data_IF_699581902659
#
_entry.id   IF_699581902659
#
_cell.length_a   1.000
_cell.length_b   1.000
_cell.length_c   1.000
_cell.angle_alpha   90.00
_cell.angle_beta   90.00
_cell.angle_gamma   90.00
#
_symmetry.space_group_name_H-M   'P 1'
#
loop_
_entity.id
_entity.type
_entity.pdbx_description
1 polymer ?
#
# COMPACT_ATOMS: atom_id res chain seq x y z
N UNK A 1 31.84 -11.71 -5.04
CA UNK A 1 30.66 -10.64 -5.26
C UNK A 1 29.51 -11.48 -6.51
N UNK A 2 27.95 -11.26 -5.57
CA UNK A 2 26.97 -11.48 -6.17
C UNK A 2 26.53 -10.83 -7.24
N UNK A 3 27.01 -11.16 -8.64
CA UNK A 3 26.27 -10.22 -9.62
C UNK A 3 24.91 -10.03 -9.97
N UNK A 4 24.19 -8.77 -9.05
CA UNK A 4 22.99 -7.90 -8.94
C UNK A 4 22.49 -8.06 -10.80
N UNK A 5 21.39 -8.96 -11.01
CA UNK A 5 21.21 -9.21 -13.08
C UNK A 5 20.54 -7.95 -13.07
N UNK A 6 19.47 -6.70 -11.69
CA UNK A 6 18.80 -5.82 -12.47
C UNK A 6 18.58 -4.80 -11.00
N UNK A 7 18.70 -3.68 -10.95
CA UNK A 7 19.11 -2.08 -10.30
C UNK A 7 16.98 -1.92 -9.94
N UNK A 8 16.31 -1.81 -8.95
CA UNK A 8 15.38 -1.44 -8.32
C UNK A 8 15.43 -0.04 -7.33
N UNK A 9 14.89 1.30 -7.93
CA UNK A 9 14.19 2.07 -6.63
C UNK A 9 13.23 1.96 -6.48
N UNK A 10 13.11 2.15 -4.73
CA UNK A 10 11.62 1.96 -4.18
C UNK A 10 11.73 3.10 -3.10
N UNK A 11 10.86 4.42 -2.86
CA UNK A 11 10.46 5.34 -2.28
C UNK A 11 9.76 4.52 -1.17
N UNK A 12 9.76 5.60 -0.04
CA UNK A 12 8.97 5.16 0.65
C UNK A 12 9.77 3.54 1.79
N UNK A 13 11.10 3.16 1.40
CA UNK A 13 11.21 1.98 1.55
C UNK A 13 11.54 1.79 3.14
N UNK A 14 11.60 2.09 4.10
CA UNK A 14 10.90 2.28 5.39
C UNK A 14 9.55 2.07 6.11
N UNK A 15 8.49 1.60 5.00
CA UNK A 15 7.43 1.43 5.47
C UNK A 15 6.82 -0.04 5.09
N UNK A 16 5.54 -0.55 5.38
CA UNK A 16 5.41 -1.87 5.57
C UNK A 16 5.56 -2.28 4.21
N UNK A 17 5.50 -1.56 3.37
CA UNK A 17 5.01 -2.33 2.03
C UNK A 17 7.17 -2.13 1.15
N UNK A 18 7.33 -1.10 1.38
CA UNK A 18 8.60 -0.90 0.81
C UNK A 18 9.79 -1.79 1.79
N UNK A 19 9.76 -2.03 2.74
CA UNK A 19 10.31 -3.35 3.84
C UNK A 19 10.08 -4.57 3.18
N UNK A 20 8.66 -4.92 2.68
CA UNK A 20 8.40 -6.41 2.35
C UNK A 20 8.97 -6.30 0.62
N UNK A 21 8.53 -5.54 0.02
CA UNK A 21 9.12 -5.63 -1.34
C UNK A 21 10.68 -5.24 -1.39
N UNK A 22 11.32 -4.68 -0.74
CA UNK A 22 12.62 -5.16 -0.26
C UNK A 22 13.42 -5.92 -0.22
N UNK A 23 12.61 -6.58 0.46
CA UNK A 23 13.30 -8.06 1.30
C UNK A 23 13.03 -9.34 -0.27
N UNK A 24 12.08 -9.30 -0.82
CA UNK A 24 11.23 -9.57 -2.08
C UNK A 24 12.55 -9.42 -3.18
N UNK A 25 12.98 -8.44 -3.64
CA UNK A 25 13.64 -8.38 -4.29
C UNK A 25 15.33 -8.80 -4.35
N UNK A 26 15.48 -8.44 -2.86
CA UNK A 26 16.45 -8.52 -2.15
C UNK A 26 17.13 -10.37 -2.59
N UNK A 27 16.01 -11.10 -2.77
CA UNK A 27 15.98 -12.39 -2.15
C UNK A 27 15.99 -12.96 -3.75
N UNK A 28 15.76 -12.16 -5.00
CA UNK A 28 15.93 -12.52 -6.13
C UNK A 28 16.81 -12.02 -6.30
N UNK A 29 18.12 -11.63 -6.12
CA UNK A 29 19.44 -11.19 -6.28
C UNK A 29 19.33 -9.56 -7.39
N UNK A 30 18.21 -8.23 -6.88
CA UNK A 30 18.17 -7.33 -7.37
C UNK A 30 19.02 -6.60 -6.05
N UNK A 31 19.55 -5.26 -7.18
CA UNK A 31 20.24 -4.10 -6.39
C UNK A 31 19.46 -3.32 -5.91
N UNK A 32 18.84 -3.30 -4.30
CA UNK A 32 17.90 -2.65 -4.33
C UNK A 32 18.55 -0.78 -3.33
N UNK A 33 17.64 -0.17 -4.12
CA UNK A 33 17.86 1.56 -3.66
C UNK A 33 16.28 1.76 -2.73
N UNK A 34 16.92 2.30 -1.78
CA UNK A 34 15.51 2.66 -1.28
C UNK A 34 15.54 4.00 -0.99
N UNK A 35 14.60 5.09 -1.29
CA UNK A 35 14.42 6.12 -1.09
C UNK A 35 13.56 6.59 -0.15
N UNK A 36 14.58 7.22 1.39
CA UNK A 36 13.79 7.71 2.29
C UNK A 36 14.08 8.95 2.41
N UNK A 37 13.34 10.32 3.33
CA UNK A 37 13.32 11.25 3.79
C UNK A 37 13.97 11.36 4.89
N UNK A 38 13.84 10.22 5.74
CA UNK A 38 15.03 10.02 7.04
C UNK A 38 15.69 8.52 7.07
N UNK A 39 16.57 8.01 7.43
CA UNK A 39 17.41 7.17 7.61
C UNK A 39 16.93 6.21 9.23
N UNK A 40 16.34 5.48 9.53
CA UNK A 40 15.72 5.14 10.41
C UNK A 40 16.81 3.59 10.93
N UNK A 41 16.93 3.38 12.33
CA UNK A 41 17.48 2.40 13.36
C UNK A 41 16.85 1.10 12.60
N UNK A 42 15.90 0.69 12.27
CA UNK A 42 14.91 -0.16 11.92
C UNK A 42 15.50 -0.35 10.12
N UNK A 43 16.32 -0.91 9.65
CA UNK A 43 16.30 -1.11 8.34
C UNK A 43 16.87 -2.59 7.92
N UNK A 44 16.69 -3.15 6.58
CA UNK A 44 17.47 -3.71 6.33
C UNK A 44 18.96 -3.83 5.41
N UNK A 45 19.87 -5.12 5.66
CA UNK A 45 20.97 -4.79 5.55
C UNK A 45 21.70 -4.73 3.78
N UNK A 46 20.70 -5.49 2.93
CA UNK A 46 20.96 -5.09 2.08
C UNK A 46 20.15 -4.25 0.85
N UNK A 47 19.94 -3.14 1.74
CA UNK A 47 19.01 -2.27 1.06
C UNK A 47 20.38 -0.83 1.01
N UNK A 48 20.42 -0.27 0.01
CA UNK A 48 20.90 0.91 -0.63
C UNK A 48 20.00 2.15 0.08
N UNK A 49 19.88 2.85 1.25
CA UNK A 49 19.00 3.50 1.65
C UNK A 49 19.95 4.80 1.50
N UNK A 50 19.04 5.84 0.79
CA UNK A 50 19.23 7.21 0.12
C UNK A 50 18.83 8.00 0.70
N UNK A 51 18.88 8.81 1.35
CA UNK A 51 18.36 10.31 1.32
C UNK A 51 17.58 11.05 0.61
N UNK A 52 16.77 11.33 0.50
CA UNK A 52 16.23 12.01 -1.26
C UNK A 52 14.88 12.71 -1.14
N UNK A 53 14.83 13.96 -1.29
CA UNK A 53 14.33 14.98 -1.51
C UNK A 53 12.99 14.93 -2.95
N UNK A 54 12.05 14.08 -2.64
CA UNK A 54 11.12 13.51 -3.90
C UNK A 54 10.47 14.99 -4.58
N UNK A 55 10.38 16.22 -3.77
CA UNK A 55 10.06 17.66 -3.88
C UNK A 55 11.25 18.18 -4.98
N UNK A 56 11.96 18.22 -4.85
CA UNK A 56 13.11 18.37 -5.73
C UNK A 56 13.74 17.93 -6.68
N UNK A 57 13.66 18.31 -7.94
CA UNK A 57 13.48 17.68 -9.13
C UNK A 57 14.83 17.67 -9.59
N UNK A 58 15.93 18.28 -9.22
CA UNK A 58 16.77 18.23 -9.86
C UNK A 58 17.88 17.02 -8.90
N UNK A 59 17.79 17.09 -7.65
CA UNK A 59 18.56 16.17 -6.32
C UNK A 59 17.47 14.67 -6.64
N UNK A 60 16.48 14.48 -7.22
CA UNK A 60 15.60 13.52 -7.49
C UNK A 60 16.36 12.73 -8.79
N UNK A 61 16.50 13.84 -10.07
CA UNK A 61 16.75 13.32 -10.94
C UNK A 61 18.25 12.99 -11.35
N UNK A 62 19.16 13.53 -10.66
CA UNK A 62 20.63 13.24 -10.31
C UNK A 62 20.70 11.26 -10.05
N UNK A 63 19.61 11.82 -8.65
CA UNK A 63 19.85 9.95 -8.35
C UNK A 63 19.49 8.93 -9.35
N UNK A 64 18.43 9.23 -9.76
CA UNK A 64 17.43 8.34 -10.64
C UNK A 64 18.36 8.00 -12.06
N UNK A 65 19.20 9.17 -12.59
CA UNK A 65 19.79 9.46 -13.51
C UNK A 65 21.61 8.18 -13.38
N UNK A 66 21.93 8.53 -12.25
CA UNK A 66 23.18 7.61 -11.40
C UNK A 66 22.82 6.52 -11.48
N UNK A 67 21.55 6.25 -10.66
CA UNK A 67 21.49 4.53 -10.43
C UNK A 67 21.05 3.54 -11.87
N UNK A 68 20.28 4.38 -12.96
CA UNK A 68 20.11 4.18 -13.75
C UNK A 68 18.88 2.67 -13.78
N UNK A 69 17.85 2.96 -13.11
CA UNK A 69 16.52 1.08 -12.33
C UNK A 69 16.40 0.32 -13.45
N UNK A 70 16.16 -0.32 -13.63
CA UNK A 70 14.99 -0.91 -14.62
C UNK A 70 13.46 -0.97 -13.97
N UNK A 71 13.54 -0.90 -12.86
CA UNK A 71 12.10 -0.98 -11.88
C UNK A 71 11.89 0.57 -10.67
N UNK A 72 11.03 0.75 -10.68
CA UNK A 72 10.81 2.61 -10.11
C UNK A 72 9.60 2.23 -8.98
N UNK A 73 9.44 1.96 -8.14
CA UNK A 73 8.13 1.66 -7.20
C UNK A 73 8.04 2.89 -6.42
N UNK A 74 6.75 3.54 -6.61
CA UNK A 74 6.44 4.45 -5.48
C UNK A 74 5.86 4.59 -4.88
N UNK A 75 5.72 4.25 -3.54
CA UNK A 75 5.36 4.04 -2.34
C UNK A 75 5.20 5.12 -0.97
N UNK A 76 6.03 6.57 -1.32
CA UNK A 76 6.49 7.55 -0.53
C UNK A 76 5.57 8.60 -0.41
N UNK A 77 4.23 8.22 0.13
CA UNK A 77 3.53 9.33 0.05
C UNK A 77 2.69 8.86 1.54
N UNK A 78 2.31 10.50 2.16
CA UNK A 78 1.84 10.50 3.49
C UNK A 78 0.14 9.94 3.20
N UNK A 79 0.09 8.39 4.44
CA UNK A 79 -1.43 7.55 4.12
C UNK A 79 -2.17 7.73 5.33
N UNK A 80 -3.19 8.64 5.01
CA UNK A 80 -4.02 8.95 6.35
C UNK A 80 -4.25 7.18 7.10
N UNK A 81 -4.49 7.71 8.10
CA UNK A 81 -5.18 6.81 8.90
C UNK A 81 -6.69 6.75 9.12
N UNK A 82 -7.44 5.85 9.76
CA UNK A 82 -8.82 6.24 10.05
C UNK A 82 -8.79 7.39 11.33
N UNK A 83 -8.00 7.79 11.69
CA UNK A 83 -8.08 9.30 12.70
C UNK A 83 -7.38 10.33 12.58
N UNK A 84 -6.86 10.63 11.11
CA UNK A 84 -6.37 11.64 10.39
C UNK A 84 -7.51 11.40 9.24
N UNK A 85 -8.03 11.11 8.88
CA UNK A 85 -9.46 11.83 7.79
C UNK A 85 -9.83 12.86 7.22
N UNK A 86 -9.80 13.60 8.77
CA UNK A 86 -10.07 15.06 9.17
C UNK A 86 -8.91 16.11 8.70
N UNK A 87 -7.81 15.38 8.31
CA UNK A 87 -6.36 16.54 8.36
C UNK A 87 -6.41 16.75 6.98
N UNK A 88 -6.35 18.00 6.66
CA UNK A 88 -5.89 18.31 5.05
C UNK A 88 -4.58 17.97 4.75
N UNK A 89 -4.20 16.85 3.94
CA UNK A 89 -3.34 16.68 3.64
C UNK A 89 -2.41 17.23 2.49
N UNK A 90 -1.50 18.00 2.33
CA UNK A 90 -0.96 18.65 1.69
C UNK A 90 -0.66 17.74 -0.02
N UNK A 91 -2.25 18.21 -0.48
CA UNK A 91 -2.41 17.76 -2.23
C UNK A 91 -1.15 18.10 -2.89
N UNK A 92 -0.90 19.02 -3.13
CA UNK A 92 0.11 20.40 -3.40
C UNK A 92 1.85 19.71 -3.44
N UNK A 93 1.75 19.31 -2.66
CA UNK A 93 3.14 18.49 -2.32
C UNK A 93 3.35 16.99 -2.60
N UNK A 94 2.10 16.28 -2.58
CA UNK A 94 2.06 15.22 -2.82
C UNK A 94 2.12 14.52 -4.52
N UNK A 95 1.33 15.72 -5.25
CA UNK A 95 1.32 15.61 -6.19
C UNK A 95 2.72 16.19 -6.87
N UNK A 96 3.44 17.12 -6.33
CA UNK A 96 4.86 17.77 -6.98
C UNK A 96 5.56 16.60 -7.23
N UNK A 97 5.70 15.47 -5.77
CA UNK A 97 6.45 14.29 -5.90
C UNK A 97 5.70 13.49 -7.31
N UNK A 98 4.66 13.07 -7.30
CA UNK A 98 4.51 12.24 -8.65
C UNK A 98 4.69 12.72 -9.85
N UNK A 99 4.39 14.04 -9.98
CA UNK A 99 4.80 15.17 -11.23
C UNK A 99 6.30 14.69 -11.58
N UNK A 100 7.04 15.25 -10.60
CA UNK A 100 8.40 14.82 -10.42
C UNK A 100 9.51 13.22 -11.01
N UNK A 101 8.47 12.91 -10.65
CA UNK A 101 8.85 11.74 -10.98
C UNK A 101 8.55 10.66 -12.29
N UNK A 102 7.28 11.36 -12.94
CA UNK A 102 6.52 11.11 -14.15
C UNK A 102 7.51 11.71 -15.15
N UNK A 103 7.39 13.33 -14.84
CA UNK A 103 8.11 14.31 -15.88
C UNK A 103 9.88 13.64 -15.82
N UNK A 104 10.47 13.12 -14.77
CA UNK A 104 11.41 12.62 -14.76
C UNK A 104 11.79 11.33 -16.26
N UNK A 105 10.80 10.53 -15.81
CA UNK A 105 10.69 9.18 -16.98
C UNK A 105 10.23 9.30 -18.18
N UNK A 106 9.43 10.42 -18.23
CA UNK A 106 8.86 11.18 -20.07
C UNK A 106 10.10 11.52 -21.08
N UNK A 107 11.01 13.24 -20.18
CA UNK A 107 11.96 13.61 -20.55
C UNK A 107 13.07 12.82 -21.30
N UNK A 108 13.44 11.95 -19.91
CA UNK A 108 14.63 11.18 -20.36
C UNK A 108 14.46 9.66 -21.21
N UNK A 109 13.27 9.29 -21.54
CA UNK A 109 12.96 8.51 -22.15
C UNK A 109 13.80 7.12 -21.71
N UNK A 110 13.85 7.03 -20.70
CA UNK A 110 14.49 5.94 -20.37
C UNK A 110 13.48 4.57 -20.07
N UNK A 111 13.49 3.17 -20.41
CA UNK A 111 13.10 1.67 -20.21
C UNK A 111 12.65 1.39 -19.01
N UNK A 112 12.00 2.52 -18.22
CA UNK A 112 12.04 1.91 -16.59
C UNK A 112 10.56 1.46 -16.80
N UNK A 113 10.61 0.41 -15.70
CA UNK A 113 9.43 -0.36 -15.26
C UNK A 113 8.11 0.95 -14.45
N UNK A 114 7.72 1.46 -14.28
CA UNK A 114 6.88 1.97 -13.41
C UNK A 114 5.97 2.07 -12.56
N UNK A 115 5.52 1.87 -11.08
CA UNK A 115 5.03 1.48 -10.45
C UNK A 115 4.41 2.74 -9.66
N UNK A 116 3.29 3.26 -9.73
CA UNK A 116 2.55 4.16 -8.80
C UNK A 116 1.57 3.16 -8.09
N UNK A 117 0.94 3.67 -6.98
CA UNK A 117 0.51 3.03 -6.04
C UNK A 117 -0.72 3.81 -5.91
N UNK A 118 -2.36 3.44 -6.23
CA UNK A 118 -3.39 3.46 -6.21
C UNK A 118 -4.07 3.62 -4.70
N UNK A 119 -5.24 3.85 -4.68
CA UNK A 119 -5.95 3.13 -3.26
C UNK A 119 -7.51 2.93 -3.40
N UNK A 120 -7.82 1.79 -2.81
CA UNK A 120 -9.71 1.69 -2.72
C UNK A 120 -10.37 2.69 -2.52
N UNK A 121 -10.03 3.73 -1.91
CA UNK A 121 -10.47 5.21 -1.75
C UNK A 121 -11.16 6.11 -3.05
N UNK A 122 -9.96 5.93 -4.19
CA UNK A 122 -10.71 6.22 -5.52
C UNK A 122 -12.01 6.41 -5.72
N UNK A 123 -12.60 4.80 -5.32
CA UNK A 123 -14.12 4.39 -5.50
C UNK A 123 -14.67 5.09 -4.51
N UNK A 124 -16.09 5.20 -4.69
CA UNK A 124 -17.42 5.23 -3.76
C UNK A 124 -17.06 3.68 -2.97
N UNK A 125 -17.53 4.74 -1.73
CA UNK A 125 -17.97 3.50 -0.49
C UNK A 125 -19.29 3.08 -0.59
N UNK A 126 -19.87 2.16 -1.30
CA UNK A 126 -21.24 1.72 -1.15
C UNK A 126 -21.24 0.32 -1.02
N UNK A 127 -20.02 -0.20 -0.42
CA UNK A 127 -20.19 -1.38 -0.39
C UNK A 127 -20.40 -2.71 -1.41
N UNK A 128 -19.98 -1.99 -2.66
CA UNK A 128 -20.01 -2.90 -4.31
C UNK A 128 -18.75 -3.41 -4.52
N UNK A 129 -18.97 -4.57 -5.44
CA UNK A 129 -17.65 -4.71 -6.20
C UNK A 129 -17.19 -3.85 -6.79
N UNK A 130 -15.44 -3.58 -6.97
CA UNK A 130 -15.20 -2.83 -7.85
C UNK A 130 -14.31 -3.30 -8.94
N UNK A 131 -14.43 -2.79 -9.96
CA UNK A 131 -13.66 -3.92 -10.80
C UNK A 131 -12.39 -2.13 -11.74
N UNK A 132 -11.37 -2.83 -12.58
CA UNK A 132 -10.43 -1.98 -12.69
C UNK A 132 -11.67 -1.24 -14.20
N UNK A 133 -12.57 -0.94 -14.70
CA UNK A 133 -13.42 -0.32 -15.46
C UNK A 133 -14.70 0.66 -14.24
N UNK A 134 -14.89 -0.22 -12.62
CA UNK A 134 -15.44 1.38 -12.00
C UNK A 134 -14.89 2.73 -12.41
N UNK A 135 -16.10 3.51 -12.50
CA UNK A 135 -15.41 5.24 -12.44
C UNK A 135 -15.02 5.36 -11.38
N UNK A 136 -14.25 5.95 -10.92
CA UNK A 136 -13.50 6.68 -9.72
C UNK A 136 -14.52 7.84 -9.09
N UNK A 137 -14.74 7.93 -7.99
CA UNK A 137 -14.98 8.85 -6.72
C UNK A 137 -14.86 8.76 -5.78
N UNK A 138 -13.86 9.99 -5.72
CA UNK A 138 -13.34 10.14 -4.40
C UNK A 138 -13.79 10.44 -3.42
N UNK A 139 -13.69 9.88 -2.00
CA UNK A 139 -13.68 10.03 -0.95
C UNK A 139 -13.73 11.18 -0.13
N UNK A 140 -12.17 11.75 -0.43
CA UNK A 140 -11.56 12.59 0.33
C UNK A 140 -10.64 13.46 -0.67
N UNK A 141 -9.97 14.44 0.23
CA UNK A 141 -8.47 14.81 -1.03
C UNK A 141 -7.40 13.86 -0.78
N UNK A 142 -7.15 12.92 -0.04
CA UNK A 142 -6.23 11.93 -0.33
C UNK A 142 -6.32 11.37 -1.73
N UNK A 143 -7.65 10.55 -1.94
CA UNK A 143 -8.48 10.08 -3.10
C UNK A 143 -8.44 10.84 -4.60
N UNK A 144 -8.68 12.30 -4.19
CA UNK A 144 -8.65 13.35 -5.43
C UNK A 144 -7.22 13.29 -5.70
N UNK A 145 -6.14 13.37 -4.89
CA UNK A 145 -4.52 13.47 -5.41
C UNK A 145 -4.28 11.98 -6.20
N UNK A 146 -4.56 11.09 -5.70
CA UNK A 146 -4.43 9.67 -6.22
C UNK A 146 -4.93 9.44 -7.51
N UNK A 147 -6.41 9.96 -7.77
CA UNK A 147 -7.32 10.10 -9.15
C UNK A 147 -6.46 10.59 -10.06
N UNK A 148 -5.91 12.67 -9.46
CA UNK A 148 -5.14 13.58 -10.24
C UNK A 148 -3.79 12.29 -11.05
N UNK A 149 -3.08 11.46 -10.04
CA UNK A 149 -1.92 11.14 -10.14
C UNK A 149 -1.77 10.32 -11.32
N UNK A 150 -3.10 9.16 -11.02
CA UNK A 150 -3.32 8.40 -12.23
C UNK A 150 -3.30 9.06 -13.33
N UNK A 151 -4.22 10.01 -13.57
CA UNK A 151 -5.18 10.60 -14.97
C UNK A 151 -3.56 11.40 -15.23
N UNK A 152 -2.56 11.90 -14.78
CA UNK A 152 -1.26 12.77 -15.56
C UNK A 152 -0.49 11.67 -15.98
N UNK A 153 -0.39 10.26 -15.17
CA UNK A 153 0.28 8.90 -15.43
C UNK A 153 0.17 8.55 -16.84
N UNK A 154 -1.13 8.79 -16.68
CA UNK A 154 -1.71 8.06 -18.14
C UNK A 154 -1.85 8.89 -19.27
N UNK A 155 -1.79 10.19 -19.18
CA UNK A 155 -1.37 11.04 -20.13
C UNK A 155 -0.06 11.57 -20.68
N UNK A 156 0.98 11.24 -19.80
CA UNK A 156 2.44 10.79 -20.06
C UNK A 156 2.92 9.16 -20.89
N UNK A 157 2.32 8.58 -20.03
CA UNK A 157 2.60 7.17 -20.57
C UNK A 157 1.84 7.43 -22.15
N UNK A 158 0.56 7.83 -22.78
CA UNK A 158 -0.04 8.15 -24.15
C UNK A 158 1.14 8.42 -25.02
N UNK A 159 1.37 9.86 -24.53
CA UNK A 159 2.12 10.68 -25.07
C UNK A 159 3.68 10.29 -25.11
N UNK A 160 4.16 9.82 -23.97
CA UNK A 160 5.61 9.08 -24.15
C UNK A 160 5.91 7.82 -24.27
N UNK A 161 4.71 6.93 -24.52
CA UNK A 161 5.11 5.65 -24.26
C UNK A 161 5.50 5.11 -22.86
N UNK A 162 5.29 5.54 -21.81
CA UNK A 162 5.94 5.11 -20.64
C UNK A 162 5.58 3.86 -20.02
N UNK A 163 6.44 2.71 -20.13
CA UNK A 163 6.28 1.58 -19.19
C UNK A 163 5.75 2.06 -17.71
N UNK A 164 4.72 2.20 -17.98
CA UNK A 164 3.76 2.71 -16.11
C UNK A 164 2.53 2.26 -15.95
N UNK A 165 2.27 1.43 -14.72
CA UNK A 165 0.94 0.50 -13.90
C UNK A 165 0.52 1.45 -12.72
N UNK A 166 -0.60 1.54 -12.54
CA UNK A 166 -1.06 1.74 -10.94
C UNK A 166 -1.70 0.72 -10.84
N UNK A 167 -0.81 0.46 -9.64
CA UNK A 167 -1.45 -0.58 -8.75
C UNK A 167 -1.98 -0.39 -7.21
N UNK A 168 -3.48 -0.39 -7.87
CA UNK A 168 -4.82 0.09 -7.05
C UNK A 168 -4.44 -1.02 -5.49
N UNK A 169 -4.82 -0.33 -4.42
CA UNK A 169 -4.29 -1.39 -3.02
C UNK A 169 -5.66 -1.16 -2.65
N UNK A 170 -6.20 -2.06 -1.74
CA UNK A 170 -7.04 -2.68 -0.81
C UNK A 170 -6.52 -2.59 0.36
N UNK A 171 -7.58 -2.53 1.65
CA UNK A 171 -6.65 -2.56 2.96
C UNK A 171 -5.92 -3.79 3.10
N UNK A 172 -4.49 -3.49 3.48
CA UNK A 172 -3.69 -4.78 3.53
C UNK A 172 -2.53 -4.62 5.26
N UNK A 173 -2.44 -5.46 6.12
CA UNK A 173 -1.38 -5.43 7.08
C UNK A 173 -0.62 -6.34 7.30
N UNK A 174 0.08 -5.93 8.13
CA UNK A 174 1.43 -7.19 8.46
C UNK A 174 1.70 -6.84 9.96
N UNK A 175 3.19 -7.05 10.45
CA UNK A 175 4.23 -6.79 11.64
C UNK A 175 4.44 -5.28 11.62
N UNK A 176 4.74 -5.34 10.14
CA UNK A 176 5.56 -3.81 9.95
C UNK A 176 4.42 -2.67 9.73
N UNK A 177 2.86 -3.16 10.03
CA UNK A 177 2.21 -1.58 9.82
C UNK A 177 2.25 -0.74 10.91
N UNK A 178 2.30 0.70 10.79
CA UNK A 178 1.92 1.74 12.09
C UNK A 178 1.29 1.45 13.11
N UNK A 179 0.77 1.16 13.91
CA UNK A 179 0.24 0.89 15.41
C UNK A 179 -0.94 1.77 15.08
N UNK A 180 -0.88 2.88 14.43
CA UNK A 180 -2.28 4.09 14.18
C UNK A 180 -3.40 3.18 13.11
N UNK A 181 -3.14 2.59 12.52
CA UNK A 181 -3.54 2.10 12.03
C UNK A 181 -4.71 0.66 12.46
N UNK A 182 -5.74 0.56 11.23
CA UNK A 182 -6.78 -0.11 12.33
C UNK A 182 -6.40 -1.49 12.95
N UNK A 183 -5.89 -2.26 12.52
CA UNK A 183 -5.76 -3.82 12.92
C UNK A 183 -4.48 -4.03 13.70
N UNK A 184 -3.89 -2.83 13.74
CA UNK A 184 -2.80 -3.01 14.81
C UNK A 184 -2.80 -2.06 15.64
N UNK A 185 -4.21 -1.37 15.74
CA UNK A 185 -4.76 -0.56 16.80
C UNK A 185 -5.32 -1.38 17.72
N UNK A 186 -6.70 -2.33 17.01
CA UNK A 186 -6.99 -3.42 17.81
C UNK A 186 -6.19 -4.11 18.49
N UNK A 187 -5.15 -4.63 17.91
CA UNK A 187 -4.26 -5.82 18.51
C UNK A 187 -3.62 -5.35 19.62
N UNK A 188 -3.09 -3.79 18.99
CA UNK A 188 -2.82 -3.12 20.70
C UNK A 188 -3.63 -2.70 22.12
N UNK A 189 -4.93 -2.64 21.44
CA UNK A 189 -5.83 -2.59 22.85
C UNK A 189 -6.06 -3.68 23.20
N UNK A 190 -6.26 -4.52 22.32
CA UNK A 190 -6.30 -6.22 23.13
C UNK A 190 -5.43 -6.52 23.98
N UNK A 191 -4.00 -5.87 24.09
CA UNK A 191 -3.14 -6.44 24.69
C UNK A 191 -2.88 -5.64 25.78
N UNK A 192 -3.35 -4.45 25.74
CA UNK A 192 -3.12 -3.37 26.62
C UNK A 192 -4.59 -2.74 27.83
N UNK A 193 -5.35 -4.28 27.48
CA UNK A 193 -6.82 -4.78 28.15
C UNK A 193 -7.72 -3.12 27.98
N UNK A 194 -7.72 -2.29 27.28
CA UNK A 194 -8.40 -0.88 26.99
C UNK A 194 -9.73 -1.40 26.08
N UNK A 195 -10.71 -2.71 26.46
CA UNK A 195 -11.91 -2.45 26.01
C UNK A 195 -12.82 -1.52 25.72
N UNK A 196 -12.72 -0.37 26.81
CA UNK A 196 -13.42 0.65 26.14
C UNK A 196 -13.37 1.56 25.09
N UNK A 197 -11.89 1.23 24.23
CA UNK A 197 -11.53 1.79 23.05
C UNK A 197 -11.70 1.02 22.53
N UNK A 198 -11.56 -0.11 22.53
CA UNK A 198 -12.10 -1.94 21.81
C UNK A 198 -13.33 -1.66 21.39
N UNK A 199 -14.30 -1.50 22.23
CA UNK A 199 -15.93 -1.33 22.62
C UNK A 199 -16.28 -0.26 21.13
N UNK A 200 -15.38 1.24 20.92
CA UNK A 200 -15.90 2.10 20.33
C UNK A 200 -15.62 1.67 18.84
N UNK A 201 -14.80 0.84 18.11
CA UNK A 201 -14.23 0.37 17.31
C UNK A 201 -15.31 -0.57 16.81
N UNK A 202 -15.73 -1.60 17.78
CA UNK A 202 -17.11 -2.67 17.81
C UNK A 202 -17.87 -2.03 17.31
N UNK A 203 -18.40 -1.31 17.70
CA UNK A 203 -19.81 -0.45 17.51
C UNK A 203 -20.06 0.24 16.16
N UNK A 204 -18.71 0.53 15.91
CA UNK A 204 -18.75 0.97 13.90
C UNK A 204 -18.88 0.22 13.44
N UNK A 205 -18.93 -1.16 13.70
CA UNK A 205 -19.57 -2.34 12.40
C UNK A 205 -18.76 -2.13 11.13
N UNK A 206 -17.29 -1.96 11.40
CA UNK A 206 -16.59 -1.74 10.00
C UNK A 206 -16.81 -3.16 9.14
N UNK A 207 -16.88 -2.85 7.60
CA UNK A 207 -16.30 -3.80 6.90
C UNK A 207 -16.22 -3.34 5.83
N UNK A 208 -15.20 -4.67 4.82
CA UNK A 208 -14.31 -4.24 3.75
C UNK A 208 -13.50 -5.12 3.09
N UNK A 209 -12.34 -5.19 2.11
CA UNK A 209 -11.33 -5.94 1.95
C UNK A 209 -10.47 -5.41 2.58
N UNK A 210 -10.16 -6.84 2.74
CA UNK A 210 -8.61 -6.86 4.22
C UNK A 210 -7.85 -8.02 3.88
N UNK A 211 -6.57 -7.76 3.47
CA UNK A 211 -5.54 -8.68 2.63
C UNK A 211 -4.44 -8.66 4.21
N UNK A 212 -3.33 -9.61 3.98
CA UNK A 212 -2.26 -9.87 4.50
C UNK A 212 -1.24 -8.94 3.32
N UNK A 213 -0.65 -7.92 3.95
CA UNK A 213 0.41 -7.35 2.92
C UNK A 213 1.95 -8.20 1.97
N UNK A 214 1.62 -9.16 2.74
CA UNK A 214 3.00 -9.82 1.84
C UNK A 214 2.07 -10.14 0.69
N UNK A 215 1.21 -10.77 0.40
CA UNK A 215 0.63 -11.24 -0.71
C UNK A 215 0.61 -10.50 -1.20
N UNK A 216 -0.40 -8.87 -1.17
CA UNK A 216 -0.22 -7.54 -2.21
C UNK A 216 1.01 -7.37 -2.33
N UNK A 217 2.09 -7.34 -1.80
CA UNK A 217 3.10 -6.79 -1.94
C UNK A 217 3.90 -7.97 -3.34
N UNK A 218 3.46 -9.49 -3.00
CA UNK A 218 3.79 -10.33 -4.16
C UNK A 218 3.31 -10.38 -5.35
N UNK A 219 1.71 -9.46 -5.54
CA UNK A 219 1.00 -9.25 -6.26
C UNK A 219 1.98 -8.08 -7.15
N UNK A 220 1.94 -6.97 -6.22
CA UNK A 220 3.30 -5.63 -6.87
C UNK A 220 4.69 -6.19 -7.83
N UNK A 221 5.14 -7.11 -6.71
CA UNK A 221 6.50 -7.72 -7.21
C UNK A 221 6.54 -8.32 -8.72
N UNK A 222 5.44 -9.65 -8.68
CA UNK A 222 5.02 -9.70 -9.83
C UNK A 222 5.11 -8.97 -11.21
N UNK A 223 4.02 -8.04 -10.65
CA UNK A 223 3.79 -6.94 -11.64
C UNK A 223 5.39 -6.27 -12.28
N UNK A 224 6.08 -5.72 -11.28
CA UNK A 224 7.22 -5.42 -11.44
C UNK A 224 8.27 -6.00 -12.49
N UNK A 225 7.67 -7.39 -12.58
CA UNK A 225 8.40 -8.37 -13.37
C UNK A 225 7.84 -8.85 -15.01
N UNK A 226 6.60 -8.28 -15.11
CA UNK A 226 5.48 -8.67 -16.22
C UNK A 226 6.39 -7.87 -17.18
N UNK A 227 6.51 -8.02 -18.16
CA UNK A 227 6.07 -7.75 -19.39
C UNK A 227 5.03 -6.61 -20.08
N UNK A 228 3.58 -7.01 -19.06
CA UNK A 228 2.81 -6.21 -19.15
C UNK A 228 2.90 -5.10 -19.03
N UNK A 229 2.10 -4.34 -19.95
CA UNK A 229 1.80 -2.24 -19.13
C UNK A 229 0.22 -2.39 -19.05
N UNK A 230 -0.26 -2.35 -18.15
CA UNK A 230 -1.61 -2.54 -17.82
C UNK A 230 -1.94 -1.02 -17.19
N UNK A 231 -2.75 -0.18 -17.78
CA UNK A 231 -3.01 1.08 -17.05
C UNK A 231 -3.26 1.03 -15.71
N UNK A 232 -4.00 -0.05 -14.95
CA UNK A 232 -4.38 -0.63 -13.79
C UNK A 232 -4.39 -1.81 -13.58
N UNK A 233 -4.13 -1.92 -12.14
CA UNK A 233 -4.63 -3.46 -11.63
C UNK A 233 -5.13 -3.23 -10.12
N UNK A 234 -6.35 -3.91 -9.95
CA UNK A 234 -6.56 -4.21 -8.42
C UNK A 234 -6.02 -5.47 -7.61
N UNK A 235 -5.25 -5.12 -6.56
CA UNK A 235 -4.72 -6.00 -5.92
C UNK A 235 -5.71 -5.56 -4.03
N UNK A 236 -6.14 -7.02 -3.86
CA UNK A 236 -7.37 -6.58 -3.14
C UNK A 236 -7.42 -8.60 -2.66
N UNK A 237 -8.60 -9.04 -1.12
CA UNK A 237 -8.71 -10.25 -1.07
C UNK A 237 -9.48 -10.79 -1.98
N UNK A 238 -10.67 -9.77 -2.52
CA UNK A 238 -11.36 -9.71 -3.19
C UNK A 238 -12.80 -10.61 -2.40
N UNK A 239 -13.05 -10.84 -1.08
CA UNK A 239 -13.60 -11.08 -0.17
C UNK A 239 -13.94 -9.54 1.18
N UNK A 240 -15.18 -9.97 1.98
CA UNK A 240 -15.43 -9.32 2.73
C UNK A 240 -14.77 -9.71 3.67
N UNK A 241 -14.44 -8.83 4.46
CA UNK A 241 -14.42 -9.02 6.04
C UNK A 241 -14.80 -8.12 7.27
N UNK A 242 -15.51 -9.06 8.26
CA UNK A 242 -16.26 -7.78 9.56
C UNK A 242 -14.85 -7.85 10.10
N UNK A 243 -14.39 -6.35 10.90
CA UNK A 243 -13.64 -6.21 11.68
C UNK A 243 -14.29 -6.87 13.25
N UNK A 244 -15.74 -6.85 13.32
CA UNK A 244 -16.02 -7.51 14.59
C UNK A 244 -15.16 -9.28 14.47
N UNK A 245 -15.07 -9.73 13.49
CA UNK A 245 -14.92 -11.11 13.06
C UNK A 245 -13.43 -11.21 13.64
N UNK A 246 -12.83 -10.27 13.45
CA UNK A 246 -11.22 -9.74 13.42
C UNK A 246 -11.00 -9.53 15.10
N UNK A 247 -11.98 -8.81 15.91
CA UNK A 247 -11.77 -8.51 16.83
C UNK A 247 -12.17 -9.79 17.73
N UNK A 248 -13.21 -10.60 17.67
CA UNK A 248 -13.64 -11.71 18.77
C UNK A 248 -12.76 -12.85 18.15
N UNK A 249 -11.73 -13.21 16.75
CA UNK A 249 -10.87 -13.94 17.05
C UNK A 249 -9.54 -13.57 17.55
N UNK A 250 -8.99 -11.98 17.82
CA UNK A 250 -8.21 -11.78 18.51
C UNK A 250 -8.37 -11.90 19.81
N UNK A 251 -9.62 -11.93 20.31
CA UNK A 251 -10.00 -12.03 22.19
C UNK A 251 -10.03 -13.36 22.29
N UNK A 252 -10.63 -14.30 21.71
CA UNK A 252 -10.31 -15.86 21.53
C UNK A 252 -9.00 -16.55 21.80
N UNK A 253 -8.27 -15.92 20.94
CA UNK A 253 -6.84 -16.22 20.82
C UNK A 253 -6.05 -15.61 22.22
N UNK A 254 -6.64 -14.64 22.38
CA UNK A 254 -5.94 -14.00 24.36
C UNK A 254 -6.74 -14.60 25.18
N UNK A 255 -7.34 -15.53 25.00
CA UNK A 255 -8.05 -16.31 26.12
C UNK A 255 -8.97 -15.21 26.80
N UNK A 256 -9.22 -14.25 26.04
CA UNK A 256 -10.14 -13.23 26.83
C UNK A 256 -11.08 -13.22 26.58
N UNK A 257 -12.56 -13.28 27.97
CA UNK A 257 -13.71 -13.74 27.66
C UNK A 257 -14.40 -12.17 28.05
N UNK A 258 -14.90 -11.08 26.51
CA UNK A 258 -15.88 -10.21 26.81
C UNK A 258 -17.27 -9.93 26.35
N UNK A 259 -17.81 -9.80 26.49
CA UNK A 259 -19.19 -9.71 25.64
C UNK A 259 -19.77 -7.85 25.93
N UNK A 260 -19.57 -7.26 24.67
CA UNK A 260 -20.12 -5.96 24.21
C UNK A 260 -21.62 -5.78 24.33
N UNK A 261 -22.54 -5.47 25.37
CA UNK A 261 -23.91 -5.05 25.37
C UNK A 261 -24.04 -4.28 24.15
N UNK A 262 -25.12 -5.17 23.91
CA UNK A 262 -25.81 -4.46 22.68
C UNK A 262 -26.35 -3.22 22.75
N UNK A 263 -25.68 -2.55 21.81
CA UNK A 263 -25.95 -0.63 21.36
C UNK A 263 -26.46 -0.75 19.93
N UNK A 264 -27.28 0.60 19.81
CA UNK A 264 -27.45 0.60 18.35
C UNK A 264 -25.96 1.21 17.39
N UNK A 265 -25.69 -0.61 16.80
CA UNK A 265 -24.44 -0.30 15.68
C UNK A 265 -24.62 0.70 14.40
N UNK A 266 -23.50 0.83 14.21
CA UNK A 266 -23.66 2.33 13.15
C UNK A 266 -22.62 1.09 12.07
N UNK A 267 -23.07 1.51 10.27
CA UNK A 267 -22.95 0.30 9.29
C UNK A 267 -21.66 0.99 8.56
N UNK A 268 -20.24 0.68 8.78
CA UNK A 268 -19.40 1.38 7.47
C UNK A 268 -19.10 0.23 6.64
N UNK A 269 -19.99 0.43 5.58
CA UNK A 269 -19.53 -0.58 4.16
C UNK A 269 -18.60 0.02 3.60
N UNK A 270 -17.33 -0.39 3.66
CA UNK A 270 -16.37 -0.60 2.26
C UNK A 270 -16.26 -1.12 1.27
N UNK A 271 -16.00 -0.68 -0.30
CA UNK A 271 -16.06 -1.37 -0.60
C UNK A 271 -14.90 -2.76 -1.31
N UNK A 272 -15.47 -3.60 -2.26
CA UNK A 272 -14.79 -5.05 -2.27
C UNK A 272 -13.73 -4.81 -3.71
N UNK A 273 -12.55 -5.40 -3.77
CA UNK A 273 -12.00 -5.22 -5.20
C UNK A 273 -11.90 -6.33 -5.93
N UNK A 274 -12.37 -6.32 -6.81
CA UNK A 274 -12.22 -7.81 -8.11
C UNK A 274 -10.79 -7.37 -8.75
N UNK A 275 -10.23 -8.58 -7.71
CA UNK A 275 -8.61 -8.53 -8.46
C UNK A 275 -8.73 -9.81 -9.52
N UNK A 276 -9.83 -10.07 -10.08
CA UNK A 276 -9.56 -11.70 -10.93
C UNK A 276 -8.24 -10.87 -12.29
N UNK A 277 -8.78 -10.06 -12.99
CA UNK A 277 -7.77 -9.62 -13.86
C UNK A 277 -6.30 -9.68 -13.56
N UNK A 278 -5.97 -9.34 -12.03
CA UNK A 278 -4.58 -9.01 -11.35
C UNK A 278 -4.07 -10.32 -11.50
N UNK A 279 -4.35 -11.60 -11.25
CA UNK A 279 -4.52 -12.79 -10.79
C UNK A 279 -3.95 -13.73 -12.00
N UNK A 280 -5.29 -13.08 -13.14
CA UNK A 280 -4.94 -13.80 -14.50
C UNK A 280 -3.60 -13.11 -14.92
N UNK A 281 -3.43 -12.28 -15.32
CA UNK A 281 -2.49 -11.23 -15.92
C UNK A 281 -0.94 -11.90 -15.25
N UNK A 282 -0.95 -12.11 -14.04
CA UNK A 282 0.57 -11.46 -13.03
C UNK A 282 0.38 -13.39 -12.70
N UNK A 283 -0.47 -13.92 -12.77
CA UNK A 283 -0.30 -15.81 -12.43
C UNK A 283 -0.69 -15.25 -10.60
N UNK A 284 -0.67 -14.72 -10.50
CA UNK A 284 -0.65 -13.87 -9.36
C UNK A 284 -2.15 -14.54 -7.95
N UNK A 285 -1.53 -15.54 -6.94
CA UNK A 285 -2.39 -15.83 -5.82
C UNK A 285 -2.43 -15.34 -4.48
N UNK A 286 -3.20 -15.33 -3.65
CA UNK A 286 -3.43 -15.22 -1.85
C UNK A 286 -3.13 -16.56 -1.52
N UNK A 287 -2.10 -16.28 -0.61
CA UNK A 287 -2.01 -17.41 0.28
C UNK A 287 -1.97 -17.11 1.50
N UNK A 288 -2.33 -16.03 2.51
CA UNK A 288 -2.53 -15.57 3.74
C UNK A 288 -3.92 -15.02 3.95
N UNK A 289 -4.49 -15.27 4.81
CA UNK A 289 -5.91 -14.18 4.80
C UNK A 289 -5.52 -13.02 5.83
N UNK A 290 -6.33 -11.77 6.18
CA UNK A 290 -6.14 -10.89 7.61
C UNK A 290 -6.01 -12.01 8.77
N UNK A 291 -6.63 -12.69 9.06
CA UNK A 291 -6.81 -13.49 10.60
C UNK A 291 -4.95 -13.28 10.71
N UNK A 292 -4.43 -14.06 9.56
CA UNK A 292 -2.80 -14.48 9.46
C UNK A 292 -2.06 -13.18 10.06
N UNK A 293 -2.53 -11.84 9.55
CA UNK A 293 -1.59 -10.61 9.86
C UNK A 293 -2.27 -10.12 11.14
N UNK A 294 -3.46 -9.98 11.79
CA UNK A 294 -3.91 -10.08 12.97
C UNK A 294 -3.26 -11.24 13.99
N UNK A 295 -3.07 -12.11 14.11
CA UNK A 295 -2.52 -12.95 14.45
C UNK A 295 -0.65 -12.65 14.88
N UNK A 296 -0.56 -12.50 14.08
CA UNK A 296 1.44 -12.02 13.93
C UNK A 296 1.48 -10.61 14.94
N UNK A 297 0.27 -9.71 14.98
CA UNK A 297 0.44 -8.63 15.23
C UNK A 297 -0.08 -8.59 16.81
N UNK A 298 -0.64 -9.36 17.39
CA UNK A 298 -1.01 -9.74 18.60
C UNK A 298 0.04 -10.50 19.61
N UNK A 299 1.12 -11.27 18.74
CA UNK A 299 2.38 -12.45 19.38
C UNK A 299 3.56 -11.37 19.45
N UNK A 300 3.48 -10.42 18.56
CA UNK A 300 4.77 -9.79 18.34
C UNK A 300 4.71 -8.31 19.96
N UNK A 301 5.66 -8.76 20.67
CA UNK A 301 5.99 -8.15 22.02
C UNK A 301 5.89 -6.84 21.49
N UNK A 302 5.09 -5.68 21.42
CA UNK A 302 5.11 -4.20 21.71
C UNK A 302 5.91 -3.15 23.00
#
# INVERSE_FOLDING_TARGET
MKKYKKKIIITGALGQDGLILSKLFIENKFKVFGFVKKIKKYKLKNVKYLKTSLTNFSTLSKKIKYINPDIFIHLGTDNPNFLETKKKYSLKKNYKIIKNIIDFFSINKVKTKIILIGSSQMYKKNGLKINVNTNFKPQNSYAKFRIKSHKYMMKCKKRFNLNATTAILFNHDSIFRNKKFLIPRIAKFIKQKKFNELKKIFFENISGDFSHAEDICKGIYKLALSKKNPNKLIFSSNKRTFINDIINYLLNLSSIKIKFAKMKRKKYLSSIGNNSLARKELNWKLKKNILIAAKELIKINI
#
